data_IF_179176524740
#
_entry.id   IF_179176524740
#
_cell.length_a   1.000
_cell.length_b   1.000
_cell.length_c   1.000
_cell.angle_alpha   90.00
_cell.angle_beta   90.00
_cell.angle_gamma   90.00
#
_symmetry.space_group_name_H-M   'P 1'
#
loop_
_entity.id
_entity.type
_entity.pdbx_description
1 polymer ?
#
# COMPACT_ATOMS: atom_id res chain seq x y z
N UNK A 1 -1.02 -9.66 17.70
CA UNK A 1 -2.26 -10.38 16.32
C UNK A 1 -1.89 -10.97 15.21
N UNK A 2 -2.44 -11.59 14.45
CA UNK A 2 -1.92 -11.84 13.32
C UNK A 2 -2.54 -10.57 12.10
N UNK A 3 -1.60 -9.97 11.37
CA UNK A 3 -2.13 -9.31 10.26
C UNK A 3 -2.41 -9.26 9.08
N UNK A 4 -3.92 -9.10 8.92
CA UNK A 4 -4.79 -9.36 7.47
C UNK A 4 -4.37 -8.12 7.23
N UNK A 5 -3.64 -9.08 5.64
CA UNK A 5 -3.71 -7.99 4.67
C UNK A 5 -4.34 -8.74 3.39
N UNK A 6 -5.08 -7.64 2.85
CA UNK A 6 -6.30 -7.71 1.94
C UNK A 6 -5.60 -6.99 0.55
N UNK A 7 -7.32 -6.42 -0.45
CA UNK A 7 -6.94 -6.40 -1.85
C UNK A 7 -5.29 -5.23 -1.41
N UNK A 8 -4.83 -5.15 -2.99
CA UNK A 8 -3.64 -4.76 -3.24
C UNK A 8 -3.02 -5.23 -4.34
N UNK A 9 -1.75 -4.88 -5.05
CA UNK A 9 -1.19 -4.72 -6.32
C UNK A 9 0.25 -4.87 -5.91
N UNK A 10 0.61 -5.25 -7.32
CA UNK A 10 2.55 -5.49 -7.38
C UNK A 10 2.18 -4.04 -8.49
N UNK A 11 3.50 -4.32 -8.85
CA UNK A 11 4.59 -3.37 -10.14
C UNK A 11 3.67 -4.06 -11.48
N UNK A 12 2.68 -3.07 -12.26
CA UNK A 12 1.93 -3.56 -13.26
C UNK A 12 2.23 -3.95 -14.42
N UNK A 13 3.67 -3.07 -14.13
CA UNK A 13 4.70 -3.40 -15.25
C UNK A 13 5.30 -5.40 -15.63
N UNK A 14 5.40 -5.44 -14.22
CA UNK A 14 5.59 -7.39 -14.13
C UNK A 14 4.04 -8.04 -14.08
N UNK A 15 3.44 -7.58 -14.34
CA UNK A 15 2.14 -8.85 -14.50
C UNK A 15 2.45 -10.27 -14.46
N UNK A 16 1.86 -11.04 -14.37
CA UNK A 16 2.21 -12.26 -14.92
C UNK A 16 3.51 -13.10 -15.02
N UNK A 17 4.75 -11.87 -14.54
CA UNK A 17 6.01 -12.25 -14.08
C UNK A 17 6.11 -12.53 -12.16
N UNK A 18 7.10 -12.98 -11.96
CA UNK A 18 7.34 -13.03 -10.58
C UNK A 18 7.76 -11.69 -10.35
N UNK A 19 7.26 -11.31 -9.33
CA UNK A 19 7.86 -9.61 -8.54
C UNK A 19 7.99 -10.56 -6.90
N UNK A 20 8.97 -9.69 -6.29
CA UNK A 20 9.15 -9.59 -5.24
C UNK A 20 8.52 -8.49 -4.25
N UNK A 21 7.58 -7.54 -4.76
CA UNK A 21 7.36 -6.78 -3.57
C UNK A 21 5.78 -6.61 -3.81
N UNK A 22 4.74 -6.65 -3.09
CA UNK A 22 3.35 -6.36 -3.11
C UNK A 22 3.39 -5.28 -2.09
N UNK A 23 2.16 -4.76 -2.44
CA UNK A 23 1.60 -3.56 -1.62
C UNK A 23 0.10 -4.10 -1.26
N UNK A 24 -0.23 -4.11 -0.09
CA UNK A 24 -1.78 -4.77 0.46
C UNK A 24 -2.16 -4.25 1.71
N UNK A 25 -3.34 -3.30 1.38
CA UNK A 25 -4.18 -3.01 2.69
C UNK A 25 -4.13 -4.12 4.08
N UNK A 26 -3.73 -3.20 4.59
CA UNK A 26 -3.94 -3.63 6.30
C UNK A 26 -5.46 -3.32 6.72
N UNK A 27 -6.02 -4.73 6.93
CA UNK A 27 -7.55 -5.04 7.09
C UNK A 27 -8.05 -5.23 8.66
N UNK A 28 -7.24 -4.62 9.70
CA UNK A 28 -7.20 -4.87 11.11
C UNK A 28 -7.22 -3.71 11.63
N UNK A 29 -8.47 -2.85 12.56
CA UNK A 29 -9.81 -3.71 12.58
C UNK A 29 -10.64 -3.73 11.39
N UNK A 30 -10.71 -5.15 10.74
CA UNK A 30 -12.10 -5.06 9.32
C UNK A 30 -13.07 -3.92 10.01
N UNK A 31 -14.25 -3.69 9.35
CA UNK A 31 -14.04 -3.63 7.89
C UNK A 31 -13.07 -2.50 7.35
N UNK A 32 -12.09 -2.08 8.62
CA UNK A 32 -11.85 -0.76 8.10
C UNK A 32 -9.90 -1.05 8.06
N UNK A 33 -9.73 -0.29 6.94
CA UNK A 33 -8.03 -0.19 6.40
C UNK A 33 -7.35 0.83 7.08
N UNK A 34 -6.87 0.69 8.02
CA UNK A 34 -6.14 1.92 8.73
C UNK A 34 -4.68 2.26 8.18
N UNK A 35 -4.31 1.27 7.21
CA UNK A 35 -2.89 1.67 6.31
C UNK A 35 -2.79 0.66 5.24
N UNK A 36 -1.30 0.47 4.74
CA UNK A 36 -0.82 -0.22 3.81
C UNK A 36 0.40 -0.77 4.34
N UNK A 37 0.40 -1.82 3.78
CA UNK A 37 2.03 -2.54 3.74
C UNK A 37 2.81 -2.60 2.56
N UNK A 38 3.84 -2.61 2.85
CA UNK A 38 4.81 -3.07 1.76
C UNK A 38 5.89 -4.57 2.20
N UNK A 39 5.25 -5.69 1.10
CA UNK A 39 5.58 -6.85 1.51
C UNK A 39 7.00 -7.11 0.62
N UNK A 40 7.66 -7.38 1.30
CA UNK A 40 9.07 -8.57 0.42
C UNK A 40 8.55 -9.82 0.39
N UNK A 41 7.94 -10.58 -0.97
CA UNK A 41 7.57 -11.32 -1.32
C UNK A 41 8.71 -12.69 -0.99
N UNK A 42 10.12 -12.27 -0.87
CA UNK A 42 11.53 -13.13 -1.35
C UNK A 42 11.27 -13.64 0.50
N UNK A 43 11.81 -12.34 1.17
CA UNK A 43 12.06 -12.62 2.79
C UNK A 43 11.24 -12.76 3.80
N UNK A 44 9.87 -12.42 3.30
CA UNK A 44 8.67 -11.88 4.63
C UNK A 44 8.64 -11.02 5.03
N UNK A 45 9.48 -9.76 4.89
CA UNK A 45 9.91 -8.86 5.70
C UNK A 45 8.33 -7.81 5.09
N UNK A 46 7.93 -7.30 6.21
CA UNK A 46 7.30 -6.56 5.62
C UNK A 46 7.07 -4.90 6.10
N UNK A 47 6.91 -3.75 5.54
CA UNK A 47 7.20 -2.47 6.46
C UNK A 47 5.65 -1.73 6.02
N UNK A 48 4.92 -0.94 7.31
CA UNK A 48 3.46 -0.55 7.21
C UNK A 48 3.61 0.65 7.05
N UNK A 49 2.97 1.14 6.57
CA UNK A 49 2.08 2.60 6.36
C UNK A 49 0.94 2.86 7.29
N UNK A 50 0.92 3.54 7.80
CA UNK A 50 -0.70 3.60 8.73
C UNK A 50 -1.17 5.31 8.35
N UNK A 51 -2.21 5.30 8.06
CA UNK A 51 -2.60 6.97 7.97
C UNK A 51 -2.65 7.60 9.10
N UNK A 52 -2.77 7.42 10.30
CA UNK A 52 -2.75 7.99 11.56
C UNK A 52 -4.20 7.35 12.16
N UNK A 53 -4.34 7.90 13.54
CA UNK A 53 -5.59 7.86 14.28
C UNK A 53 -7.26 8.18 13.47
N UNK A 54 -7.82 7.16 13.80
CA UNK A 54 -9.48 7.55 13.08
C UNK A 54 -9.18 7.87 11.54
N UNK A 55 -8.05 7.39 11.09
CA UNK A 55 -7.38 7.64 9.32
C UNK A 55 -7.80 6.52 8.83
N UNK A 56 -8.98 6.08 7.13
CA UNK A 56 -9.17 4.92 7.04
C UNK A 56 -8.75 5.68 5.60
N UNK A 57 -8.57 3.92 4.67
CA UNK A 57 -8.61 4.32 3.63
C UNK A 57 -9.09 3.13 2.79
N UNK A 58 -8.19 2.48 1.58
CA UNK A 58 -8.29 1.08 1.02
C UNK A 58 -7.55 0.15 -0.06
N UNK A 59 -7.63 -0.02 -0.87
CA UNK A 59 -6.51 -0.75 -1.75
C UNK A 59 -5.29 0.53 -1.88
N UNK A 60 -4.20 0.44 -1.89
CA UNK A 60 -3.04 0.86 -1.85
C UNK A 60 -2.86 1.06 -3.64
N UNK A 61 -2.68 2.02 -4.52
CA UNK A 61 -2.54 2.11 -5.67
C UNK A 61 -0.76 2.54 -5.67
N UNK A 62 0.12 1.17 -6.54
CA UNK A 62 1.16 2.02 -6.76
C UNK A 62 1.60 2.28 -8.17
N UNK A 63 2.37 3.49 -8.53
CA UNK A 63 2.89 3.92 -9.54
C UNK A 63 4.14 3.74 -10.12
N UNK A 64 4.55 3.25 -10.78
CA UNK A 64 6.11 3.06 -11.01
C UNK A 64 6.56 5.11 -11.32
N UNK A 65 7.81 5.11 -11.21
CA UNK A 65 8.34 6.72 -11.83
C UNK A 65 8.85 6.89 -12.90
N UNK A 66 8.62 5.87 -13.61
CA UNK A 66 8.86 5.86 -15.31
C UNK A 66 9.23 4.65 -16.21
N UNK A 67 9.81 5.04 -17.20
CA UNK A 67 10.21 3.17 -18.12
C UNK A 67 11.41 3.16 -18.10
N UNK A 68 12.40 4.28 -17.13
CA UNK A 68 13.63 3.96 -16.91
C UNK A 68 13.68 2.98 -15.64
N UNK A 69 14.27 1.99 -15.44
CA UNK A 69 14.10 0.82 -14.58
C UNK A 69 15.07 0.54 -13.57
N UNK A 70 15.03 1.68 -12.03
CA UNK A 70 15.43 2.06 -11.34
C UNK A 70 15.71 0.86 -10.20
N UNK A 71 14.33 0.05 -10.27
CA UNK A 71 14.24 -0.96 -8.94
C UNK A 71 12.69 -1.14 -9.39
N UNK A 72 12.24 -2.62 -9.23
CA UNK A 72 10.78 -2.93 -8.80
C UNK A 72 9.82 -2.30 -8.18
N UNK A 73 10.13 -1.71 -7.02
CA UNK A 73 9.45 -0.66 -6.16
C UNK A 73 10.02 0.73 -6.42
N UNK A 74 10.80 0.99 -7.49
CA UNK A 74 10.85 2.65 -7.93
C UNK A 74 9.51 3.59 -7.96
N UNK A 75 8.92 3.68 -7.22
CA UNK A 75 7.60 4.75 -7.73
C UNK A 75 6.80 5.14 -6.23
N UNK A 76 5.66 5.40 -6.37
CA UNK A 76 5.04 5.49 -5.28
C UNK A 76 3.39 4.97 -5.40
N UNK A 77 3.40 4.99 -4.18
CA UNK A 77 2.01 4.76 -3.30
C UNK A 77 1.21 6.02 -3.30
N UNK A 78 0.15 5.90 -3.85
CA UNK A 78 -1.46 6.43 -3.97
C UNK A 78 -2.23 5.87 -3.28
N UNK A 79 -2.82 6.78 -2.08
CA UNK A 79 -4.06 6.55 -1.19
C UNK A 79 -4.86 7.01 -1.33
N UNK A 80 -6.37 6.81 -1.12
CA UNK A 80 -7.16 7.72 -0.95
C UNK A 80 -7.52 7.23 1.01
N UNK A 81 -7.56 8.41 1.87
CA UNK A 81 -7.60 8.50 3.16
C UNK A 81 -8.51 8.95 3.56
N UNK A 82 -9.60 8.77 5.04
CA UNK A 82 -10.75 9.35 5.23
C UNK A 82 -10.05 9.75 6.64
N UNK A 83 -10.44 11.23 6.93
CA UNK A 83 -10.36 11.34 8.36
C UNK A 83 -11.57 11.52 9.00
N UNK A 84 -12.10 10.24 9.74
CA UNK A 84 -13.46 10.23 10.59
C UNK A 84 -13.09 11.68 11.72
N UNK A 85 -12.46 12.35 12.23
CA UNK A 85 -12.40 13.33 12.95
C UNK A 85 -12.70 14.78 12.15
N UNK A 86 -11.71 14.73 11.29
CA UNK A 86 -12.20 16.24 9.98
C UNK A 86 -13.13 16.48 9.65
N UNK A 87 -13.86 15.20 9.28
CA UNK A 87 -14.55 14.36 7.90
C UNK A 87 -14.08 15.05 6.85
N UNK A 88 -12.74 14.92 6.65
CA UNK A 88 -11.82 15.32 5.50
C UNK A 88 -11.50 14.00 4.73
N UNK A 89 -11.44 14.10 3.39
CA UNK A 89 -10.49 13.22 2.71
C UNK A 89 -9.08 13.76 2.15
N UNK A 90 -8.24 12.87 1.94
CA UNK A 90 -6.70 13.40 1.50
C UNK A 90 -6.39 12.02 0.69
N UNK A 91 -5.40 12.64 -0.38
CA UNK A 91 -4.54 11.59 -0.81
C UNK A 91 -3.42 11.56 -0.48
N UNK A 92 -3.16 10.39 -0.20
CA UNK A 92 -1.45 10.61 0.16
C UNK A 92 -0.80 9.42 -1.20
N UNK A 93 0.41 10.57 -1.19
CA UNK A 93 1.53 10.14 -2.26
C UNK A 93 3.10 9.72 -1.34
N UNK A 94 3.50 8.07 -1.22
CA UNK A 94 4.50 7.87 -0.43
C UNK A 94 5.24 7.52 -1.40
N UNK A 95 6.91 6.97 -1.25
CA UNK A 95 7.64 6.59 -1.63
C UNK A 95 7.60 5.23 -1.30
N UNK A 96 7.76 4.00 -2.21
CA UNK A 96 7.06 2.65 -2.43
C UNK A 96 8.42 1.86 -1.44
#
# INVERSE_FOLDING_TARGET
>A
AQMNLEAGMVNRNLLGRKTRYAYLAIAEPWPKVPGFAKVDLSTGEVKNHFYGCKKYGGEPFFLPRGLEFDGEDDGYIISFVHDEESWKSELQIVNA
#
